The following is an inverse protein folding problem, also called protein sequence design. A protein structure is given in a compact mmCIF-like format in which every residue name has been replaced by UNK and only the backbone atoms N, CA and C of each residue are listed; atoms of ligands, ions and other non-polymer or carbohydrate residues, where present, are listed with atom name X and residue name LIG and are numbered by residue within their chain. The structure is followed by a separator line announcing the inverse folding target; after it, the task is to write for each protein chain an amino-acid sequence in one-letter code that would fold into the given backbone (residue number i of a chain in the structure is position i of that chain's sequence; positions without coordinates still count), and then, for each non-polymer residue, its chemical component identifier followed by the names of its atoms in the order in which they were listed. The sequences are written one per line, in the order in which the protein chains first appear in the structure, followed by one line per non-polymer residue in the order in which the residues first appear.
data_IF_160506141870
#
_entry.id   IF_160506141870
#
_cell.length_a   1.000
_cell.length_b   1.000
_cell.length_c   1.000
_cell.angle_alpha   90.00
_cell.angle_beta   90.00
_cell.angle_gamma   90.00
#
_symmetry.space_group_name_H-M   'P 1'
#
loop_
_entity.id
_entity.type
_entity.pdbx_description
1 polymer ?
#
# COMPACT_ATOMS: atom_id res chain seq x y z
N UNK A 1 -43.41 40.68 -48.36
CA UNK A 1 -43.01 39.71 -47.78
C UNK A 1 -41.89 38.81 -47.72
N UNK A 2 -41.64 38.71 -46.23
CA UNK A 2 -40.02 38.24 -45.80
C UNK A 2 -40.35 36.69 -45.59
N UNK A 3 -39.93 35.71 -45.93
CA UNK A 3 -40.25 34.07 -45.75
C UNK A 3 -38.88 33.82 -44.66
N UNK A 4 -39.33 33.30 -43.68
CA UNK A 4 -38.64 33.11 -42.68
C UNK A 4 -38.58 31.55 -42.70
N UNK A 5 -37.68 31.02 -43.01
CA UNK A 5 -37.00 29.51 -42.71
C UNK A 5 -37.35 29.47 -41.55
N UNK A 6 -37.74 28.33 -41.04
CA UNK A 6 -37.16 27.80 -39.95
C UNK A 6 -35.91 26.92 -39.70
N UNK A 7 -34.98 27.56 -38.69
CA UNK A 7 -33.51 26.94 -38.69
C UNK A 7 -33.25 26.04 -37.72
N UNK A 8 -32.58 24.31 -38.22
CA UNK A 8 -33.09 23.53 -37.72
C UNK A 8 -32.66 22.85 -35.91
N UNK A 9 -33.74 22.22 -35.63
CA UNK A 9 -33.51 22.25 -34.17
C UNK A 9 -32.39 21.12 -34.48
N UNK A 10 -31.03 21.69 -33.23
CA UNK A 10 -29.66 21.19 -32.62
C UNK A 10 -30.41 20.35 -32.20
N UNK A 11 -30.71 19.26 -32.34
CA UNK A 11 -30.35 17.90 -30.71
C UNK A 11 -29.20 17.92 -30.20
N UNK A 12 -29.57 17.86 -28.98
CA UNK A 12 -28.50 17.46 -28.23
C UNK A 12 -27.57 15.98 -28.41
N UNK A 13 -26.71 16.07 -29.38
CA UNK A 13 -25.99 14.62 -28.84
C UNK A 13 -25.37 14.12 -27.49
N UNK A 14 -26.14 14.26 -26.42
CA UNK A 14 -25.55 14.05 -25.36
C UNK A 14 -25.87 12.41 -25.74
N UNK A 15 -25.25 11.47 -24.69
CA UNK A 15 -24.40 10.11 -24.56
C UNK A 15 -23.53 9.70 -25.86
N UNK A 16 -22.56 9.99 -26.32
CA UNK A 16 -21.55 9.48 -26.61
C UNK A 16 -20.54 8.76 -25.33
N UNK A 17 -20.86 8.61 -24.00
CA UNK A 17 -20.74 7.97 -22.83
C UNK A 17 -21.03 6.45 -22.40
N UNK A 18 -21.87 6.12 -23.00
CA UNK A 18 -22.11 4.58 -23.23
C UNK A 18 -20.58 3.93 -23.62
N UNK A 19 -20.37 3.24 -22.48
CA UNK A 19 -19.57 1.98 -23.15
C UNK A 19 -18.03 2.02 -22.80
N UNK A 20 -17.18 2.62 -22.16
CA UNK A 20 -16.34 2.10 -20.89
C UNK A 20 -16.35 1.16 -20.51
N UNK A 21 -16.92 -0.47 -20.71
CA UNK A 21 -16.88 -1.31 -20.24
C UNK A 21 -15.67 -2.07 -19.41
N UNK A 22 -15.70 -1.39 -17.67
CA UNK A 22 -14.74 -2.19 -17.32
C UNK A 22 -14.54 -3.67 -17.48
N UNK A 23 -12.89 -3.56 -18.26
CA UNK A 23 -12.56 -5.17 -17.97
C UNK A 23 -12.52 -5.58 -16.48
N UNK A 24 -13.36 -6.68 -15.79
CA UNK A 24 -13.03 -7.10 -14.79
C UNK A 24 -12.06 -8.36 -15.28
N UNK A 25 -10.63 -7.80 -14.03
CA UNK A 25 -9.71 -8.55 -14.25
C UNK A 25 -9.65 -9.81 -13.29
N UNK A 26 -10.01 -11.07 -13.83
CA UNK A 26 -10.05 -12.10 -12.35
C UNK A 26 -8.58 -12.33 -11.37
N UNK A 27 -9.09 -12.79 -10.64
CA UNK A 27 -7.92 -12.36 -9.40
C UNK A 27 -6.84 -13.61 -9.57
N UNK A 28 -5.60 -13.45 -9.62
CA UNK A 28 -5.01 -14.83 -9.94
C UNK A 28 -5.34 -15.91 -8.86
N UNK A 29 -5.27 -17.14 -8.94
CA UNK A 29 -5.51 -18.16 -8.34
C UNK A 29 -3.99 -18.35 -7.94
N UNK A 30 -4.32 -18.06 -6.61
CA UNK A 30 -2.74 -18.43 -5.80
C UNK A 30 -2.98 -20.20 -5.26
N UNK A 31 -2.41 -20.99 -5.90
CA UNK A 31 -2.05 -22.47 -5.91
C UNK A 31 -1.26 -22.39 -4.65
N UNK A 32 -2.39 -22.49 -3.27
CA UNK A 32 -1.95 -23.10 -2.09
C UNK A 32 -1.44 -24.20 -1.99
N UNK A 33 0.06 -24.60 -2.94
CA UNK A 33 0.33 -25.76 -2.32
C UNK A 33 0.20 -26.39 -0.91
N UNK A 34 -0.77 -26.94 -0.41
CA UNK A 34 -0.59 -27.88 1.14
C UNK A 34 -0.18 -28.98 0.77
N UNK A 35 1.32 -28.74 0.87
CA UNK A 35 2.03 -29.39 1.29
C UNK A 35 2.16 -29.13 2.60
N UNK A 36 1.38 -29.38 3.79
CA UNK A 36 1.43 -29.03 5.22
C UNK A 36 0.49 -30.16 5.71
N UNK A 37 1.49 -31.30 6.35
CA UNK A 37 0.48 -32.65 7.42
C UNK A 37 -0.25 -31.84 8.36
N UNK A 38 -1.69 -32.53 9.05
CA UNK A 38 -2.47 -31.86 9.48
C UNK A 38 -1.20 -31.77 11.23
N UNK A 39 -0.64 -31.13 11.69
CA UNK A 39 -0.02 -30.76 12.73
C UNK A 39 1.25 -30.13 13.33
N UNK A 40 1.80 -29.60 12.27
CA UNK A 40 3.06 -28.54 12.43
C UNK A 40 2.55 -27.38 11.52
N UNK A 41 1.67 -26.32 12.43
CA UNK A 41 1.82 -24.88 12.40
C UNK A 41 3.24 -24.15 12.90
N UNK A 42 4.58 -24.88 12.94
CA UNK A 42 5.49 -23.99 12.98
C UNK A 42 5.47 -22.89 12.20
N UNK A 43 5.18 -21.96 12.12
CA UNK A 43 5.63 -20.46 11.68
C UNK A 43 6.64 -20.79 12.44
N UNK A 44 7.97 -19.91 11.19
CA UNK A 44 8.81 -19.15 11.57
C UNK A 44 9.05 -18.30 12.99
N UNK A 45 9.56 -18.93 13.59
CA UNK A 45 9.86 -17.50 14.87
C UNK A 45 10.56 -16.82 14.80
N UNK A 46 10.35 -15.67 14.21
CA UNK A 46 10.96 -14.57 13.80
C UNK A 46 11.36 -13.87 15.25
N UNK A 47 12.77 -14.49 15.32
CA UNK A 47 13.62 -13.74 16.86
C UNK A 47 13.73 -11.87 16.38
N UNK A 48 12.73 -11.51 17.27
CA UNK A 48 13.42 -10.00 17.09
C UNK A 48 13.95 -9.08 18.05
N UNK A 49 15.18 -9.34 17.64
CA UNK A 49 16.38 -8.90 18.27
C UNK A 49 15.81 -7.24 18.51
N UNK A 50 16.21 -7.35 20.11
CA UNK A 50 15.52 -5.85 20.63
C UNK A 50 17.03 -5.62 20.85
N UNK A 51 16.82 -3.85 20.25
CA UNK A 51 18.03 -2.99 20.02
C UNK A 51 17.54 -1.69 21.24
N UNK A 52 19.07 -1.72 21.80
CA UNK A 52 19.14 -0.67 22.87
C UNK A 52 19.68 0.50 22.92
N UNK A 53 19.69 1.66 23.03
CA UNK A 53 20.63 2.43 23.21
C UNK A 53 20.89 2.89 24.77
N UNK A 54 22.26 2.81 25.15
CA UNK A 54 22.48 3.00 26.78
C UNK A 54 23.34 4.68 26.59
N UNK A 55 22.39 5.08 27.73
CA UNK A 55 23.02 6.51 27.99
C UNK A 55 22.81 6.70 29.85
N UNK A 56 23.90 7.62 30.26
CA UNK A 56 23.71 7.50 31.67
C UNK A 56 23.05 6.70 32.52
N UNK A 57 23.54 5.24 32.32
CA UNK A 57 23.29 4.23 32.98
C UNK A 57 21.74 3.68 32.69
N UNK A 58 21.07 4.34 31.78
CA UNK A 58 20.03 4.19 31.59
C UNK A 58 19.58 3.33 30.21
N UNK A 59 18.87 2.31 30.30
CA UNK A 59 18.81 1.90 28.75
C UNK A 59 17.70 1.88 27.93
N UNK A 60 17.21 2.39 26.92
CA UNK A 60 16.57 2.91 26.14
C UNK A 60 16.01 2.10 24.84
N UNK A 61 14.84 1.31 24.91
CA UNK A 61 14.19 0.57 23.87
C UNK A 61 14.53 1.97 22.24
N UNK A 62 15.05 1.08 21.23
CA UNK A 62 15.59 2.03 20.04
C UNK A 62 13.98 2.34 19.50
N UNK A 63 13.43 1.36 19.18
CA UNK A 63 11.74 1.55 18.95
C UNK A 63 11.20 2.87 19.50
N UNK A 64 11.56 3.29 20.78
CA UNK A 64 10.83 4.59 21.02
C UNK A 64 11.02 5.62 20.40
N UNK A 65 12.60 5.59 19.83
CA UNK A 65 12.89 6.58 19.03
C UNK A 65 12.27 6.74 17.27
N UNK A 66 12.21 5.05 16.80
CA UNK A 66 11.13 5.07 15.52
C UNK A 66 9.89 5.74 15.91
N UNK A 67 9.40 5.60 16.49
CA UNK A 67 7.56 6.29 16.92
C UNK A 67 7.84 8.05 17.49
N UNK A 68 8.86 8.29 17.07
CA UNK A 68 9.45 9.81 17.46
C UNK A 68 9.54 10.41 16.40
N UNK A 69 9.92 9.82 15.23
CA UNK A 69 10.16 9.66 13.82
C UNK A 69 11.76 9.98 13.91
N UNK A 70 12.40 9.67 14.67
CA UNK A 70 13.87 9.79 14.46
C UNK A 70 14.66 8.89 14.23
N UNK A 71 13.90 7.81 13.24
CA UNK A 71 14.35 6.65 12.16
C UNK A 71 15.81 7.00 11.58
N UNK A 72 15.71 8.40 10.74
CA UNK A 72 16.64 8.69 10.26
C UNK A 72 18.63 9.22 11.04
N UNK A 73 18.37 9.64 12.02
CA UNK A 73 19.11 9.39 12.93
C UNK A 73 19.96 8.35 13.66
N UNK A 74 19.01 7.72 14.02
CA UNK A 74 19.37 6.16 14.41
C UNK A 74 19.91 5.66 13.20
N UNK A 75 19.21 5.66 11.72
CA UNK A 75 20.13 4.66 10.70
C UNK A 75 21.76 5.52 10.92
N UNK A 76 22.14 6.88 10.68
CA UNK A 76 23.06 7.55 10.78
C UNK A 76 24.21 7.22 11.95
N UNK A 77 24.10 7.01 12.96
CA UNK A 77 24.10 6.43 14.40
C UNK A 77 24.52 4.65 14.34
N UNK A 78 23.73 3.76 13.32
CA UNK A 78 24.32 2.68 13.45
C UNK A 78 24.79 2.26 12.83
N UNK A 79 25.53 3.69 11.73
CA UNK A 79 25.99 3.27 10.26
C UNK A 79 27.59 3.53 10.95
N UNK A 80 27.54 4.23 11.93
CA UNK A 80 29.03 4.67 12.28
C UNK A 80 29.87 3.73 12.92
N UNK A 81 28.97 2.98 13.52
CA UNK A 81 29.25 1.97 14.63
C UNK A 81 29.84 0.31 14.17
N UNK A 82 29.25 0.23 12.98
CA UNK A 82 29.34 -0.73 11.91
C UNK A 82 30.64 -0.63 10.88
#
# INVERSE_FOLDING_TARGET
MKNVLPLPRKEPEEEKQAEQKAKIIKFPEIQVTETAEPGSSKRPRVKITTHYLYYRDKKIPISRFEKAGYGKLLRLLVKEIS
#
